data_IF_555045668336
#
_entry.id   IF_555045668336
#
_cell.length_a   1.000
_cell.length_b   1.000
_cell.length_c   1.000
_cell.angle_alpha   90.00
_cell.angle_beta   90.00
_cell.angle_gamma   90.00
#
_symmetry.space_group_name_H-M   'P 1'
#
loop_
_entity.id
_entity.type
_entity.pdbx_description
1 polymer ?
#
# COMPACT_ATOMS: atom_id res chain seq x y z
N UNK A 1 18.69 -8.00 -15.89
CA UNK A 1 17.90 -7.78 -14.81
C UNK A 1 18.24 -7.10 -13.32
N UNK A 2 19.25 -7.59 -13.05
CA UNK A 2 19.88 -7.15 -11.33
C UNK A 2 20.13 -6.21 -11.60
N UNK A 3 21.04 -5.16 -12.99
CA UNK A 3 21.81 -4.02 -13.35
C UNK A 3 20.54 -2.63 -13.02
N UNK A 4 19.35 -3.03 -13.79
CA UNK A 4 17.72 -2.07 -13.21
C UNK A 4 17.15 -2.19 -11.96
N UNK A 5 17.66 -2.95 -11.22
CA UNK A 5 16.91 -2.84 -9.91
C UNK A 5 18.11 -1.97 -8.71
N UNK A 6 19.32 -2.04 -8.80
CA UNK A 6 20.20 -1.65 -8.26
C UNK A 6 20.31 -0.03 -8.70
N UNK A 7 19.79 0.40 -9.40
CA UNK A 7 19.76 2.40 -9.75
C UNK A 7 18.21 2.70 -9.54
N UNK A 8 17.21 1.69 -9.01
CA UNK A 8 15.95 2.33 -8.91
C UNK A 8 15.75 3.41 -7.76
N UNK A 9 15.04 4.88 -8.21
CA UNK A 9 14.78 5.41 -7.55
C UNK A 9 13.60 5.45 -6.73
N UNK A 10 13.26 6.55 -5.58
CA UNK A 10 12.20 6.16 -5.16
C UNK A 10 10.72 6.50 -6.21
N UNK A 11 9.52 5.71 -6.06
CA UNK A 11 8.61 6.69 -6.94
C UNK A 11 8.10 7.87 -5.84
N UNK A 12 8.38 8.71 -6.59
CA UNK A 12 7.64 10.19 -6.47
C UNK A 12 5.92 10.00 -6.38
N UNK A 13 6.00 10.92 -5.26
CA UNK A 13 4.45 11.42 -4.36
C UNK A 13 3.99 11.73 -6.44
N UNK A 14 3.42 11.29 -6.16
CA UNK A 14 1.72 11.74 -7.47
C UNK A 14 0.69 11.67 -6.73
N UNK A 15 -0.58 11.74 -7.99
CA UNK A 15 -1.96 12.10 -7.66
C UNK A 15 -2.77 11.07 -7.03
N UNK A 16 -2.55 9.68 -6.94
CA UNK A 16 -2.41 8.78 -6.16
C UNK A 16 -1.98 8.56 -4.93
N UNK A 17 -0.59 8.78 -4.38
CA UNK A 17 -0.56 9.25 -3.51
C UNK A 17 -0.51 10.24 -2.59
N UNK A 18 -0.39 10.67 -3.33
CA UNK A 18 -1.76 12.31 -2.45
C UNK A 18 -3.18 12.52 -1.83
N UNK A 19 -4.43 11.52 -3.03
CA UNK A 19 -4.82 11.03 -2.97
C UNK A 19 -5.48 10.13 -1.45
N UNK A 20 -4.48 9.13 -1.64
CA UNK A 20 -4.33 8.04 -0.48
C UNK A 20 -3.90 9.43 0.87
N UNK A 21 -2.94 10.36 1.03
CA UNK A 21 -2.66 10.91 1.63
C UNK A 21 -3.51 11.63 2.43
N UNK A 22 -4.50 12.61 1.76
CA UNK A 22 -5.31 13.26 2.30
C UNK A 22 -6.67 12.61 2.92
N UNK A 23 -6.40 11.57 2.93
CA UNK A 23 -7.64 10.49 3.60
C UNK A 23 -6.88 9.35 4.62
N UNK A 24 -6.01 9.40 4.69
CA UNK A 24 -5.67 8.98 6.06
C UNK A 24 -4.70 9.97 6.84
N UNK A 25 -4.56 11.51 6.78
CA UNK A 25 -3.83 11.98 7.90
C UNK A 25 -4.30 12.42 8.67
N UNK A 26 -5.92 11.92 9.09
CA UNK A 26 -6.83 12.11 10.25
C UNK A 26 -7.47 10.73 10.81
N UNK A 27 -6.47 10.01 10.38
CA UNK A 27 -6.15 8.89 11.23
C UNK A 27 -5.06 8.97 12.25
N UNK A 28 -5.36 7.84 13.52
CA UNK A 28 -4.91 7.89 14.41
C UNK A 28 -4.80 6.31 15.01
N UNK A 29 -3.56 6.26 15.54
CA UNK A 29 -3.74 5.32 17.15
C UNK A 29 -2.27 5.04 17.47
N UNK A 30 -1.92 3.19 17.83
CA UNK A 30 -0.56 3.23 18.30
C UNK A 30 0.32 2.95 17.44
N UNK A 31 -0.12 2.18 16.16
CA UNK A 31 1.08 1.47 15.08
C UNK A 31 0.66 1.59 13.90
N UNK A 32 1.24 2.15 12.76
CA UNK A 32 0.62 1.98 11.70
C UNK A 32 1.85 1.51 10.78
N UNK A 33 1.58 0.39 9.58
CA UNK A 33 2.54 -0.29 8.09
C UNK A 33 2.05 0.64 6.89
N UNK A 34 3.04 0.96 6.56
CA UNK A 34 3.22 1.33 5.33
C UNK A 34 3.50 0.55 4.43
N UNK A 35 3.10 0.26 3.02
CA UNK A 35 3.87 -1.16 2.68
C UNK A 35 3.73 -0.77 1.24
N UNK A 36 5.07 -0.91 0.58
CA UNK A 36 5.81 -0.17 -0.58
C UNK A 36 5.89 1.49 -0.23
N UNK A 37 6.94 1.77 0.91
CA UNK A 37 6.75 2.98 1.08
C UNK A 37 7.52 4.44 0.43
N UNK A 38 8.30 3.85 -0.62
CA UNK A 38 9.04 4.53 -1.64
C UNK A 38 9.41 5.38 -1.61
N UNK A 39 9.14 6.84 -1.64
CA UNK A 39 10.02 7.86 -1.31
C UNK A 39 9.52 8.29 0.07
N UNK A 40 8.98 7.77 1.09
CA UNK A 40 8.40 7.60 2.85
C UNK A 40 7.31 8.75 2.80
N UNK A 41 6.84 9.23 1.72
CA UNK A 41 5.81 10.17 1.89
C UNK A 41 4.52 9.81 2.92
N UNK A 42 3.79 8.61 2.87
CA UNK A 42 3.09 8.27 3.81
C UNK A 42 3.29 7.76 4.67
N UNK A 43 4.12 7.33 5.00
CA UNK A 43 4.90 6.97 6.46
C UNK A 43 5.12 8.73 6.84
N UNK A 44 6.16 9.43 6.42
CA UNK A 44 6.11 10.52 6.77
C UNK A 44 4.81 11.17 7.74
N UNK A 45 3.69 11.24 6.92
CA UNK A 45 2.41 11.27 7.29
C UNK A 45 1.81 11.20 8.68
N UNK A 46 2.05 9.79 8.22
CA UNK A 46 1.35 8.71 9.65
C UNK A 46 2.30 9.05 11.24
N UNK A 47 3.21 9.04 10.98
CA UNK A 47 4.56 9.62 11.76
C UNK A 47 3.83 10.84 13.12
N UNK A 48 2.97 11.73 12.39
CA UNK A 48 2.22 12.65 13.34
C UNK A 48 1.29 12.26 14.25
N UNK A 49 0.75 11.20 13.88
CA UNK A 49 -0.44 10.51 14.68
C UNK A 49 -0.40 8.73 15.17
N UNK A 50 0.49 8.48 15.34
CA UNK A 50 0.77 6.54 14.99
C UNK A 50 2.17 7.13 16.13
N UNK A 51 2.43 6.41 17.10
CA UNK A 51 3.61 6.25 17.87
C UNK A 51 4.38 5.17 17.22
N UNK A 52 4.11 4.34 16.45
CA UNK A 52 5.31 3.13 16.14
C UNK A 52 4.70 3.52 14.69
N UNK A 53 5.53 3.83 13.81
CA UNK A 53 5.17 3.90 11.81
C UNK A 53 6.67 2.51 11.45
N UNK A 54 6.15 1.66 10.57
CA UNK A 54 7.19 0.85 9.81
C UNK A 54 6.51 1.09 8.00
N UNK A 55 7.92 1.44 7.12
CA UNK A 55 7.49 1.33 6.40
C UNK A 55 8.65 0.48 5.69
N UNK A 56 7.25 -0.22 4.49
CA UNK A 56 8.21 -1.64 4.12
C UNK A 56 8.57 -1.21 2.81
N UNK A 57 9.67 -1.81 1.95
CA UNK A 57 10.00 -1.75 0.49
C UNK A 57 10.44 -3.03 0.16
N UNK A 58 10.79 -3.34 -0.87
CA UNK A 58 11.42 -4.14 -1.92
C UNK A 58 12.69 -3.96 -2.34
N UNK A 59 12.92 -2.76 -2.45
CA UNK A 59 14.36 -2.23 -2.71
C UNK A 59 15.06 -1.41 -2.04
N UNK A 60 15.91 -2.02 -1.39
CA UNK A 60 17.38 -1.59 -0.59
C UNK A 60 17.15 -0.25 -1.26
N UNK A 61 17.66 0.03 -2.44
CA UNK A 61 18.33 1.39 -2.68
C UNK A 61 17.35 2.63 -3.04
N UNK A 62 15.96 2.27 -2.98
CA UNK A 62 14.77 2.98 -2.49
C UNK A 62 14.56 3.92 -1.34
N UNK A 63 15.10 2.75 -0.16
CA UNK A 63 15.01 3.38 1.10
C UNK A 63 16.22 4.09 1.40
N UNK A 64 17.17 4.11 0.90
CA UNK A 64 17.96 4.52 1.25
C UNK A 64 18.13 5.39 0.71
N UNK A 65 17.05 5.99 -0.59
CA UNK A 65 17.00 7.24 -1.54
C UNK A 65 15.64 7.89 -0.90
N UNK A 66 15.14 7.67 0.10
CA UNK A 66 13.64 8.66 0.51
C UNK A 66 13.97 10.16 0.94
N UNK A 67 13.14 10.95 -0.12
CA UNK A 67 12.96 11.97 0.28
C UNK A 67 12.77 12.26 1.58
N UNK A 68 11.92 11.83 1.93
CA UNK A 68 11.05 11.53 3.41
C UNK A 68 11.74 10.66 4.03
N UNK A 69 12.68 11.09 5.54
CA UNK A 69 13.35 10.01 6.02
C UNK A 69 12.38 9.79 7.27
N UNK A 70 12.13 8.31 7.09
CA UNK A 70 11.42 8.01 8.21
C UNK A 70 12.12 7.32 9.28
N UNK A 71 11.45 6.81 10.30
CA UNK A 71 12.31 6.44 11.36
C UNK A 71 12.08 5.04 11.42
N UNK A 72 11.46 4.00 10.73
CA UNK A 72 11.22 2.71 10.75
C UNK A 72 11.50 2.31 8.89
N UNK A 73 12.29 2.00 8.46
CA UNK A 73 12.36 1.21 7.29
C UNK A 73 12.85 -0.34 7.14
N UNK A 74 12.29 -1.21 6.35
CA UNK A 74 12.38 -2.74 6.35
C UNK A 74 12.75 -2.88 4.89
N UNK A 75 13.93 -3.71 4.06
CA UNK A 75 13.95 -4.02 3.29
C UNK A 75 13.10 -5.06 3.12
N UNK A 76 11.82 -5.48 2.62
CA UNK A 76 10.91 -6.93 2.24
C UNK A 76 10.31 -6.97 1.22
N UNK A 77 9.77 -7.90 0.94
CA UNK A 77 9.01 -8.19 0.16
C UNK A 77 7.50 -8.27 0.83
N UNK A 78 6.72 -6.84 0.34
CA UNK A 78 5.87 -6.77 0.91
C UNK A 78 5.97 -6.39 2.81
N UNK A 79 5.51 -7.24 3.30
CA UNK A 79 5.32 -7.37 4.49
C UNK A 79 6.22 -8.35 5.07
N UNK A 80 5.96 -9.71 5.16
CA UNK A 80 6.47 -10.85 4.64
C UNK A 80 7.35 -11.39 6.16
N UNK A 81 8.32 -10.27 6.68
CA UNK A 81 9.18 -10.22 7.93
C UNK A 81 8.56 -9.95 9.19
N UNK A 82 7.64 -9.08 9.07
CA UNK A 82 6.59 -8.20 10.04
C UNK A 82 5.80 -9.42 11.16
N UNK A 83 5.80 -9.55 12.34
CA UNK A 83 5.28 -10.30 12.80
C UNK A 83 5.23 -9.29 14.27
N UNK A 84 4.41 -8.58 13.91
CA UNK A 84 3.22 -7.15 14.82
C UNK A 84 2.02 -7.08 14.31
N UNK A 85 1.33 -6.58 15.03
CA UNK A 85 -0.37 -6.14 14.50
C UNK A 85 -0.72 -4.75 14.77
N UNK A 86 -0.74 -4.11 13.74
CA UNK A 86 -0.98 -2.66 13.27
C UNK A 86 -2.57 -2.80 13.58
N UNK A 87 -2.97 -1.25 13.96
CA UNK A 87 -3.95 0.00 13.90
C UNK A 87 -4.21 0.21 12.86
N UNK A 88 -3.68 0.43 11.87
CA UNK A 88 -3.45 1.20 10.23
C UNK A 88 -2.87 0.38 9.41
N UNK A 89 -2.61 -0.14 8.26
CA UNK A 89 -2.18 -0.57 7.44
C UNK A 89 -2.65 0.24 6.08
N UNK A 90 -1.51 0.83 5.14
CA UNK A 90 -2.09 1.49 3.79
C UNK A 90 -0.85 0.98 2.75
N UNK A 91 -1.31 0.92 1.88
CA UNK A 91 -0.49 1.26 0.69
C UNK A 91 -1.20 1.68 -0.78
N UNK A 92 -0.42 2.45 -1.30
CA UNK A 92 -0.36 2.56 -2.87
C UNK A 92 -0.05 1.39 -3.50
N UNK A 93 -1.08 0.88 -4.09
CA UNK A 93 -0.82 -0.52 -4.45
C UNK A 93 -0.45 -0.54 -6.21
N UNK A 94 1.04 -1.35 -6.74
CA UNK A 94 0.88 -1.37 -7.71
C UNK A 94 0.19 -1.90 -8.91
N UNK A 95 -0.96 -1.19 -9.62
CA UNK A 95 -2.24 -1.87 -9.83
C UNK A 95 -2.49 -1.67 -11.54
N UNK A 96 -1.26 -1.56 -12.02
CA UNK A 96 -1.25 -2.17 -13.97
C UNK A 96 -1.32 -2.87 -14.10
N UNK A 97 -1.89 -3.14 -15.02
CA UNK A 97 -2.18 -4.46 -15.64
C UNK A 97 -1.09 -4.62 -16.56
N UNK A 98 -0.21 -5.75 -16.52
CA UNK A 98 0.96 -6.21 -17.45
C UNK A 98 0.79 -7.56 -17.71
N UNK A 99 1.56 -7.74 -18.96
CA UNK A 99 1.48 -9.25 -18.82
C UNK A 99 2.88 -9.79 -17.78
N UNK A 100 3.82 -9.17 -17.82
CA UNK A 100 4.85 -9.35 -16.42
C UNK A 100 5.11 -8.04 -15.95
N UNK A 101 5.57 -8.45 -14.59
CA UNK A 101 5.80 -7.36 -13.07
C UNK A 101 7.66 -7.37 -14.08
N UNK A 102 7.03 -5.85 -14.54
CA UNK A 102 8.83 -5.49 -14.63
C UNK A 102 9.07 -4.11 -14.29
N UNK A 103 7.97 -3.33 -13.67
CA UNK A 103 7.99 -2.73 -12.57
C UNK A 103 8.03 -2.59 -11.25
N UNK A 104 7.87 -2.76 -10.16
CA UNK A 104 7.75 -3.70 -9.12
C UNK A 104 7.01 -2.55 -8.28
N UNK A 105 7.17 -1.17 -8.76
CA UNK A 105 6.20 0.44 -7.99
C UNK A 105 4.87 0.32 -8.82
N UNK A 106 4.83 0.21 -10.42
CA UNK A 106 3.30 0.30 -10.57
C UNK A 106 2.71 -0.85 -11.49
N UNK A 107 3.63 -2.10 -11.24
CA UNK A 107 2.82 -2.75 -12.32
C UNK A 107 2.53 -4.49 -10.90
N UNK A 108 0.90 -4.40 -11.63
CA UNK A 108 0.17 -5.44 -10.68
C UNK A 108 0.10 -6.70 -11.15
N UNK A 109 0.90 -6.77 -12.41
CA UNK A 109 0.76 -8.08 -13.39
C UNK A 109 -0.54 -8.58 -14.10
N UNK A 110 -1.01 -9.51 -14.14
CA UNK A 110 -2.26 -9.74 -14.94
C UNK A 110 -3.27 -9.28 -14.53
N UNK A 111 -3.84 -8.05 -14.68
CA UNK A 111 -5.12 -8.01 -14.81
C UNK A 111 -5.07 -6.72 -13.71
N UNK A 112 -4.02 -5.86 -13.35
CA UNK A 112 -3.11 -5.49 -11.81
C UNK A 112 -3.30 -6.03 -11.02
N UNK A 113 -3.42 -7.70 -10.80
CA UNK A 113 -4.05 -8.08 -9.69
C UNK A 113 -3.45 -9.03 -8.51
N UNK A 114 -2.62 -9.37 -9.59
CA UNK A 114 -1.26 -10.30 -8.94
C UNK A 114 -0.66 -9.89 -7.64
N UNK A 115 -0.29 -8.66 -7.48
CA UNK A 115 0.56 -8.41 -6.38
C UNK A 115 -0.61 -7.41 -5.63
N UNK A 116 -1.06 -6.47 -5.95
CA UNK A 116 -2.72 -6.19 -5.08
C UNK A 116 -2.71 -7.35 -3.78
N UNK A 117 -3.57 -8.63 -4.55
CA UNK A 117 -3.89 -9.71 -4.13
C UNK A 117 -2.79 -10.63 -2.48
N UNK A 118 -1.32 -10.96 -3.31
CA UNK A 118 -0.69 -11.40 -2.12
C UNK A 118 -0.18 -10.21 -1.23
N UNK A 119 -0.61 -8.70 -1.51
CA UNK A 119 -0.44 -8.03 -0.40
C UNK A 119 -2.01 -7.75 0.78
N UNK A 120 -3.24 -7.92 0.07
CA UNK A 120 -4.49 -8.47 0.61
C UNK A 120 -4.34 -9.38 1.30
N UNK A 121 -3.63 -10.42 0.78
CA UNK A 121 -3.36 -11.65 1.66
C UNK A 121 -2.92 -11.61 3.06
N UNK A 122 -1.34 -11.18 2.50
CA UNK A 122 -0.42 -10.53 3.96
C UNK A 122 -1.03 -10.09 4.99
N UNK A 123 -1.82 -8.49 4.76
CA UNK A 123 -2.19 -7.90 5.75
C UNK A 123 -3.46 -8.41 6.84
N UNK A 124 -3.71 -9.30 6.80
CA UNK A 124 -4.90 -9.65 7.33
C UNK A 124 -4.66 -10.17 8.56
N UNK A 125 -3.45 -10.74 8.51
CA UNK A 125 -2.66 -11.07 9.84
C UNK A 125 -2.05 -10.31 10.81
N UNK A 126 -1.58 -9.38 10.30
CA UNK A 126 -1.03 -7.71 10.85
C UNK A 126 -1.47 -7.01 10.91
N UNK A 127 -2.85 -7.20 10.97
CA UNK A 127 -4.21 -5.75 11.62
C UNK A 127 -4.52 -6.39 13.21
N UNK A 128 -5.12 -5.60 13.42
CA UNK A 128 -5.67 -6.36 15.06
C UNK A 128 -7.10 -6.18 14.11
N UNK A 129 -7.42 -6.68 15.40
CA UNK A 129 -9.55 -6.87 15.52
C UNK A 129 -9.52 -5.47 15.22
N UNK A 130 -10.52 -5.30 14.30
CA UNK A 130 -11.21 -3.91 13.81
C UNK A 130 -9.95 -2.91 13.30
N UNK A 131 -9.08 -3.34 13.06
CA UNK A 131 -7.68 -2.44 12.54
C UNK A 131 -8.15 -2.30 10.75
N UNK A 132 -7.71 -1.43 10.14
CA UNK A 132 -8.14 -0.50 9.37
C UNK A 132 -7.00 -1.25 7.95
N UNK A 133 -7.40 -1.71 6.64
CA UNK A 133 -6.48 -1.46 5.80
C UNK A 133 -7.14 -0.43 4.68
N UNK A 134 -6.20 0.46 4.25
CA UNK A 134 -6.75 1.57 3.40
C UNK A 134 -5.82 1.46 2.46
N UNK A 135 -6.13 1.23 1.18
CA UNK A 135 -4.84 1.27 -0.04
C UNK A 135 -6.01 2.03 -1.37
N UNK A 136 -4.84 2.36 -2.20
CA UNK A 136 -5.23 2.99 -3.59
C UNK A 136 -5.34 2.09 -4.64
N UNK A 137 -6.23 2.24 -5.65
CA UNK A 137 -6.11 1.11 -6.70
C UNK A 137 -6.79 1.67 -7.93
N UNK A 138 -7.20 1.15 -9.10
CA UNK A 138 -7.58 2.47 -10.51
C UNK A 138 -8.24 1.76 -11.25
N UNK A 139 -9.36 2.42 -11.93
CA UNK A 139 -10.27 1.54 -13.31
C UNK A 139 -9.12 0.91 -14.12
N UNK A 140 -8.25 1.20 -14.14
CA UNK A 140 -7.10 0.57 -14.88
C UNK A 140 -6.78 -0.93 -14.46
N UNK A 141 -7.04 -1.30 -13.37
CA UNK A 141 -7.43 -2.65 -13.00
C UNK A 141 -8.51 -3.37 -13.14
N UNK A 142 -8.73 -4.95 -12.98
CA UNK A 142 -9.75 -5.45 -12.20
C UNK A 142 -10.28 -4.49 -10.95
N UNK A 143 -10.71 -3.63 -10.35
CA UNK A 143 -10.66 -3.28 -8.90
C UNK A 143 -12.11 -3.83 -8.24
N UNK A 144 -13.28 -4.09 -9.02
CA UNK A 144 -14.17 -4.82 -8.71
C UNK A 144 -13.68 -6.63 -8.00
N UNK A 145 -13.31 -6.95 -8.86
CA UNK A 145 -12.61 -8.72 -8.36
C UNK A 145 -11.81 -8.33 -7.01
N UNK A 146 -10.93 -7.33 -7.09
CA UNK A 146 -9.89 -7.05 -6.36
C UNK A 146 -10.70 -7.00 -5.06
N UNK A 147 -11.61 -5.89 -4.57
CA UNK A 147 -12.85 -5.76 -3.75
C UNK A 147 -13.49 -7.10 -3.08
N UNK A 148 -14.12 -7.75 -4.35
CA UNK A 148 -14.38 -9.35 -3.95
C UNK A 148 -13.31 -9.96 -3.53
N UNK A 149 -11.95 -9.93 -3.56
CA UNK A 149 -11.00 -10.67 -2.98
C UNK A 149 -11.06 -10.25 -1.85
N UNK A 150 -10.90 -9.17 -1.56
CA UNK A 150 -10.88 -8.72 -0.58
C UNK A 150 -11.67 -8.74 0.75
N UNK A 151 -13.47 -8.76 0.39
CA UNK A 151 -14.56 -8.86 1.15
C UNK A 151 -14.21 -10.90 1.38
N UNK A 152 -13.63 -12.14 0.76
CA UNK A 152 -13.61 -13.26 0.85
C UNK A 152 -12.32 -13.56 1.72
N UNK A 153 -11.57 -12.15 1.60
CA UNK A 153 -10.04 -12.58 3.07
C UNK A 153 -10.66 -12.32 4.13
N UNK A 154 -12.36 -11.61 4.35
CA UNK A 154 -12.72 -11.93 5.75
C UNK A 154 -12.79 -10.40 6.11
N UNK A 155 -12.58 -9.06 5.29
CA UNK A 155 -12.44 -7.63 5.59
C UNK A 155 -14.21 -7.70 5.60
N UNK A 156 -14.56 -6.94 5.78
CA UNK A 156 -15.36 -5.31 5.65
C UNK A 156 -15.48 -4.06 4.86
N UNK A 157 -15.60 -4.15 3.49
CA UNK A 157 -15.16 -3.32 2.54
C UNK A 157 -15.87 -2.32 2.04
N UNK A 158 -15.32 -1.24 1.65
CA UNK A 158 -16.16 -0.01 1.63
C UNK A 158 -14.98 0.64 0.49
N UNK A 159 -16.03 1.35 -0.62
CA UNK A 159 -15.39 2.81 -1.03
C UNK A 159 -15.20 3.84 -0.50
N UNK A 160 -14.28 4.87 -0.25
CA UNK A 160 -14.06 5.40 0.94
C UNK A 160 -14.19 6.65 -0.04
N UNK A 161 -13.47 6.35 -1.17
CA UNK A 161 -13.81 7.54 -2.17
C UNK A 161 -13.30 7.40 -3.84
N UNK A 162 -13.46 8.35 -4.62
CA UNK A 162 -12.95 7.89 -5.78
C UNK A 162 -12.89 9.82 -6.62
N UNK A 163 -11.57 9.34 -7.52
CA UNK A 163 -10.75 10.64 -8.28
C UNK A 163 -10.55 10.22 -9.54
N UNK A 164 -11.59 10.99 -10.04
CA UNK A 164 -11.44 10.71 -11.61
C UNK A 164 -9.99 12.10 -11.98
N UNK A 165 -9.09 11.26 -12.39
CA UNK A 165 -8.28 11.57 -13.70
C UNK A 165 -8.30 11.43 -15.16
N UNK A 166 -7.43 12.23 -16.28
CA UNK A 166 -7.81 12.03 -17.00
C UNK A 166 -7.92 10.46 -18.13
N UNK A 167 -7.03 9.78 -17.40
CA UNK A 167 -6.91 8.21 -18.21
C UNK A 167 -7.98 7.48 -17.36
N UNK A 168 -7.96 7.53 -15.90
CA UNK A 168 -8.02 7.16 -15.30
C UNK A 168 -8.97 6.86 -13.96
N UNK A 169 -9.75 6.34 -13.19
CA UNK A 169 -10.53 6.70 -12.22
C UNK A 169 -9.73 5.98 -10.81
N UNK A 170 -9.18 6.87 -9.82
CA UNK A 170 -8.47 6.34 -8.41
C UNK A 170 -9.42 5.79 -7.78
N UNK A 171 -9.40 4.93 -7.43
CA UNK A 171 -10.46 3.89 -5.95
C UNK A 171 -9.47 3.72 -4.83
N UNK A 172 -9.82 4.94 -3.63
CA UNK A 172 -9.61 4.44 -2.43
C UNK A 172 -10.59 3.51 -1.87
N UNK A 173 -10.03 2.46 -1.43
CA UNK A 173 -10.91 1.44 -0.70
C UNK A 173 -10.43 1.21 1.07
N UNK A 174 -11.82 1.20 1.65
CA UNK A 174 -11.34 0.57 3.07
C UNK A 174 -11.56 -0.79 3.13
N UNK A 175 -10.88 -1.76 4.58
CA UNK A 175 -11.12 -2.60 4.41
C UNK A 175 -11.14 -2.87 5.93
N UNK A 176 -11.88 -3.28 6.55
CA UNK A 176 -11.91 -3.60 8.32
C UNK A 176 -11.82 -4.79 8.38
N UNK A 177 -10.58 -5.17 9.43
CA UNK A 177 -10.39 -6.50 9.56
C UNK A 177 -12.07 -6.82 10.86
N UNK A 178 -12.82 -7.97 10.59
CA UNK A 178 -13.50 -8.31 11.15
C UNK A 178 -13.04 -9.46 12.86
N UNK A 179 -13.62 -9.39 13.62
CA UNK A 179 -13.49 -9.90 14.70
C UNK A 179 -13.80 -11.42 15.08
N UNK A 180 -12.69 -11.85 14.18
CA UNK A 180 -13.30 -13.28 14.45
C UNK A 180 -12.60 -14.23 15.58
#
# INVERSE_FOLDING_TARGET
MHKKLSEAEPYPPSEDTFFLADHIKDESGESALDIGTGSGYLSSILEKSFSLVIGTDLLFNVLRKQDYLTTNSICCNGADVINHQFDLIVCNMPYLNTDEVLDVRTDGGKDGLEVPIKIIHSTKLLLKPGGKFIYVTSSLSDFKKLISYTENEGFDVSILAKKKLFFEELILVKAVRLFS
#
